data_IF_258047217542
#
_entry.id   IF_258047217542
#
_cell.length_a   1.000
_cell.length_b   1.000
_cell.length_c   1.000
_cell.angle_alpha   90.00
_cell.angle_beta   90.00
_cell.angle_gamma   90.00
#
_symmetry.space_group_name_H-M   'P 1'
#
loop_
_entity.id
_entity.type
_entity.pdbx_description
1 polymer ?
#
# COMPACT_ATOMS: atom_id res chain seq x y z
N UNK A 1 10.73 25.05 -0.81
CA UNK A 1 9.42 24.74 -1.08
C UNK A 1 8.31 24.13 0.14
N UNK A 2 7.20 24.86 0.51
CA UNK A 2 6.74 25.13 1.39
C UNK A 2 6.47 23.80 1.93
N UNK A 3 6.87 23.81 3.40
CA UNK A 3 6.02 21.98 4.23
C UNK A 3 4.38 22.17 4.27
N UNK A 4 3.97 23.49 4.19
CA UNK A 4 2.41 23.43 4.14
C UNK A 4 1.95 22.99 2.66
N UNK A 5 2.65 23.15 1.73
CA UNK A 5 2.28 22.86 0.43
C UNK A 5 1.92 21.27 0.07
N UNK A 6 3.39 20.32 0.90
CA UNK A 6 3.33 19.60 0.89
C UNK A 6 2.46 18.15 1.67
N UNK A 7 2.35 19.30 2.98
CA UNK A 7 1.05 18.69 3.64
C UNK A 7 -0.27 18.40 2.68
N UNK A 8 -0.90 19.64 2.34
CA UNK A 8 -1.87 19.85 1.51
C UNK A 8 -1.91 19.00 0.43
N UNK A 9 -1.35 18.95 -0.48
CA UNK A 9 -1.40 18.03 -1.68
C UNK A 9 -1.42 16.62 -1.01
N UNK A 10 -0.45 15.86 0.15
CA UNK A 10 -0.40 14.64 0.80
C UNK A 10 -2.09 14.61 1.57
N UNK A 11 -2.37 15.40 2.23
CA UNK A 11 -4.24 15.02 2.41
C UNK A 11 -4.68 15.18 1.19
N UNK A 12 -4.87 16.19 0.22
CA UNK A 12 -5.65 16.24 -0.71
C UNK A 12 -5.86 14.59 -1.31
N UNK A 13 -4.60 14.06 -1.85
CA UNK A 13 -4.14 12.98 -2.56
C UNK A 13 -5.02 11.80 -1.73
N UNK A 14 -4.76 11.63 -0.62
CA UNK A 14 -4.93 10.25 0.83
C UNK A 14 -6.66 10.90 0.95
N UNK A 15 -7.32 11.52 0.72
CA UNK A 15 -8.96 11.64 0.54
C UNK A 15 -9.11 11.38 -0.54
N UNK A 16 -8.90 11.75 -1.83
CA UNK A 16 -9.25 11.46 -3.04
C UNK A 16 -9.06 10.09 -3.42
N UNK A 17 -7.73 9.41 -2.92
CA UNK A 17 -7.33 8.13 -3.12
C UNK A 17 -8.47 6.79 -3.26
N UNK A 18 -8.41 6.46 -4.72
CA UNK A 18 -9.40 5.15 -4.52
C UNK A 18 -9.19 4.05 -3.66
N UNK A 19 -10.07 3.26 -2.72
CA UNK A 19 -9.95 1.77 -1.79
C UNK A 19 -8.59 1.08 -2.97
N UNK A 20 -7.42 0.90 -1.77
CA UNK A 20 -6.42 0.52 -2.30
C UNK A 20 -5.07 1.24 -2.45
N UNK A 21 -5.25 2.86 -2.60
CA UNK A 21 -3.79 3.36 -2.36
C UNK A 21 -3.33 3.21 -0.91
N UNK A 22 -2.36 2.96 -0.53
CA UNK A 22 -2.08 3.36 0.89
C UNK A 22 -1.49 4.38 1.34
N UNK A 23 -1.91 5.22 2.29
CA UNK A 23 -1.83 6.49 2.36
C UNK A 23 -0.22 6.62 3.03
N UNK A 24 0.69 6.07 3.36
CA UNK A 24 2.04 5.78 3.97
C UNK A 24 2.77 5.52 2.46
N UNK A 25 2.24 5.27 0.83
CA UNK A 25 2.77 5.48 0.13
C UNK A 25 2.57 6.99 -0.41
N UNK A 26 1.56 7.49 -0.69
CA UNK A 26 1.39 9.31 -0.67
C UNK A 26 2.07 9.90 0.50
N UNK A 27 2.28 9.81 1.41
CA UNK A 27 3.22 10.02 2.76
C UNK A 27 4.43 10.17 2.08
N UNK A 28 4.89 9.25 1.97
CA UNK A 28 6.27 8.81 0.98
C UNK A 28 6.64 10.11 -0.02
N UNK A 29 5.76 9.59 -0.85
CA UNK A 29 5.50 10.39 -2.19
C UNK A 29 6.06 11.67 -2.18
N UNK A 30 5.37 12.83 -0.99
CA UNK A 30 5.34 13.94 -0.53
C UNK A 30 6.43 14.24 0.28
N UNK A 31 7.75 13.48 0.51
CA UNK A 31 8.81 13.02 1.67
C UNK A 31 8.35 13.29 3.34
N UNK A 32 6.96 13.39 3.00
CA UNK A 32 6.14 13.29 4.74
C UNK A 32 6.54 11.90 5.43
N UNK A 33 7.10 10.77 5.00
CA UNK A 33 7.42 9.79 5.41
C UNK A 33 8.52 8.79 4.92
N UNK A 34 9.74 8.50 5.89
CA UNK A 34 11.06 7.98 4.62
C UNK A 34 10.44 6.48 5.14
N UNK A 35 10.19 5.81 3.99
CA UNK A 35 10.33 4.52 4.19
C UNK A 35 11.56 3.92 3.31
N UNK A 36 12.10 3.16 3.20
CA UNK A 36 12.98 2.46 2.45
C UNK A 36 11.81 1.49 1.04
N UNK A 37 11.98 1.20 0.01
CA UNK A 37 11.63 0.53 -0.53
C UNK A 37 11.18 -1.28 0.30
N UNK A 38 11.90 -1.57 0.53
CA UNK A 38 11.87 -2.82 1.63
C UNK A 38 10.72 -2.88 2.68
N UNK A 39 10.85 -1.50 3.36
CA UNK A 39 9.29 -1.26 4.67
C UNK A 39 7.92 -1.14 3.67
N UNK A 40 8.04 -0.22 2.26
CA UNK A 40 6.86 -0.26 1.58
C UNK A 40 6.43 -1.32 0.83
N UNK A 41 6.92 -2.11 0.19
CA UNK A 41 6.75 -3.26 -0.12
C UNK A 41 6.29 -4.22 0.57
N UNK A 42 6.57 -4.05 2.10
CA UNK A 42 6.04 -4.80 3.40
C UNK A 42 4.91 -4.07 3.56
N UNK A 43 4.37 -3.07 3.65
CA UNK A 43 3.16 -2.39 4.22
C UNK A 43 2.27 -2.69 2.89
N UNK A 44 2.70 -2.46 1.56
CA UNK A 44 2.04 -2.97 0.61
C UNK A 44 1.02 -4.36 0.68
N UNK A 45 2.43 -5.63 1.49
CA UNK A 45 1.64 -7.32 1.20
C UNK A 45 0.99 -7.10 2.77
N UNK A 46 1.29 -6.62 3.68
CA UNK A 46 0.16 -6.37 4.63
C UNK A 46 -1.17 -5.65 4.36
N UNK A 47 -1.31 -4.85 3.96
CA UNK A 47 -2.26 -4.49 2.95
C UNK A 47 -3.14 -5.72 2.22
N UNK A 48 -2.66 -6.24 1.06
CA UNK A 48 -3.09 -7.18 0.61
C UNK A 48 -3.32 -8.39 1.13
N UNK A 49 -3.07 -8.19 2.69
CA UNK A 49 -3.65 -9.70 3.48
C UNK A 49 -4.43 -9.10 3.63
N UNK A 50 -4.98 -7.85 4.94
CA UNK A 50 -5.92 -7.49 5.09
C UNK A 50 -7.21 -7.32 4.51
N UNK A 51 -7.24 -7.17 2.93
CA UNK A 51 -7.96 -7.07 2.41
C UNK A 51 -8.35 -8.74 1.43
N UNK A 52 -7.57 -9.51 1.04
CA UNK A 52 -7.88 -10.45 1.21
C UNK A 52 -8.40 -11.51 2.54
N UNK A 53 -8.27 -11.00 3.72
CA UNK A 53 -9.20 -11.01 5.18
C UNK A 53 -10.65 -10.54 4.78
N UNK A 54 -10.46 -9.41 4.41
CA UNK A 54 -11.97 -9.12 4.30
C UNK A 54 -12.78 -9.20 2.73
N UNK A 55 -12.63 -10.65 2.26
CA UNK A 55 -12.80 -11.57 1.37
C UNK A 55 -12.47 -11.04 -0.04
N UNK A 56 -11.85 -9.77 -0.41
CA UNK A 56 -11.33 -9.75 -1.87
C UNK A 56 -10.76 -10.59 -2.08
N UNK A 57 -10.90 -11.06 -3.46
CA UNK A 57 -9.98 -11.83 -4.36
C UNK A 57 -8.88 -11.82 -4.73
N UNK A 58 -7.41 -12.45 -5.23
CA UNK A 58 -6.58 -12.51 -5.13
C UNK A 58 -6.75 -11.28 -6.88
N UNK A 59 -7.22 -12.00 -7.45
CA UNK A 59 -7.36 -10.52 -8.89
C UNK A 59 -8.10 -9.35 -8.65
N UNK A 60 -9.01 -9.20 -7.51
CA UNK A 60 -9.84 -7.84 -6.89
C UNK A 60 -8.67 -6.80 -6.42
N UNK A 61 -7.17 -7.74 -5.77
CA UNK A 61 -6.50 -6.93 -5.18
C UNK A 61 -5.12 -6.82 -6.16
N UNK A 62 -5.04 -7.77 -6.91
CA UNK A 62 -4.21 -7.91 -8.41
C UNK A 62 -4.17 -6.32 -9.09
N UNK A 63 -5.50 -5.86 -9.23
CA UNK A 63 -6.16 -4.73 -10.16
C UNK A 63 -5.62 -3.53 -9.43
N UNK A 64 -5.63 -3.45 -7.78
CA UNK A 64 -5.70 -2.52 -7.16
C UNK A 64 -3.71 -1.74 -7.48
N UNK A 65 -3.13 -3.06 -7.11
CA UNK A 65 -1.42 -2.73 -7.11
C UNK A 65 -0.85 -3.41 -8.27
N UNK A 66 -1.81 -3.14 -9.63
CA UNK A 66 -1.17 -3.24 -10.79
C UNK A 66 0.07 -5.00 -11.13
N UNK A 67 -0.61 -5.70 -10.12
CA UNK A 67 -0.26 -7.19 -10.10
C UNK A 67 -1.07 -8.35 -10.24
N UNK A 68 -0.19 -9.43 -10.95
CA UNK A 68 -0.81 -10.87 -10.97
C UNK A 68 -1.35 -11.62 -9.79
N UNK A 69 -2.30 -12.05 -9.73
CA UNK A 69 -2.84 -13.29 -8.96
C UNK A 69 -1.71 -13.91 -8.01
N UNK A 70 -1.14 -14.35 -8.80
CA UNK A 70 0.36 -15.25 -8.49
C UNK A 70 0.95 -14.37 -7.75
N UNK A 71 1.60 -12.98 -8.08
CA UNK A 71 2.14 -12.01 -7.04
C UNK A 71 1.67 -11.70 -5.88
N UNK A 72 0.31 -11.04 -5.33
CA UNK A 72 -0.33 -11.20 -5.10
C UNK A 72 -0.58 -12.33 -3.87
N UNK A 73 -0.55 -13.69 -4.16
CA UNK A 73 -0.46 -14.85 -3.27
C UNK A 73 0.92 -15.15 -2.60
N UNK A 74 1.73 -14.86 -3.53
CA UNK A 74 3.68 -14.82 -2.74
C UNK A 74 3.70 -13.54 -1.72
N UNK A 75 3.21 -12.53 -2.30
CA UNK A 75 3.48 -11.59 -1.03
C UNK A 75 2.74 -11.54 0.22
N UNK A 76 1.32 -12.01 0.39
CA UNK A 76 0.62 -12.57 1.02
C UNK A 76 1.22 -13.59 1.86
N UNK A 77 1.71 -14.62 1.66
CA UNK A 77 2.50 -15.78 2.19
C UNK A 77 3.38 -15.29 3.06
N UNK A 78 4.80 -14.59 2.51
CA UNK A 78 5.48 -13.95 2.85
C UNK A 78 5.93 -13.31 3.94
N UNK A 79 4.47 -12.49 4.36
CA UNK A 79 3.92 -11.50 5.72
C UNK A 79 3.72 -13.17 6.85
N UNK A 80 2.63 -13.73 5.81
CA UNK A 80 2.23 -14.89 7.03
C UNK A 80 3.72 -15.73 7.79
N UNK A 81 4.55 -15.88 6.69
CA UNK A 81 5.99 -16.82 7.43
C UNK A 81 6.45 -15.65 7.84
N UNK A 82 6.29 -14.51 8.34
CA UNK A 82 7.51 -13.99 9.33
C UNK A 82 6.30 -13.58 10.68
N UNK A 83 5.23 -13.95 10.87
CA UNK A 83 4.56 -13.92 12.10
C UNK A 83 4.31 -15.25 12.88
N UNK A 84 5.01 -16.32 12.25
CA UNK A 84 5.20 -17.44 13.13
C UNK A 84 6.89 -17.55 13.67
#
# INVERSE_FOLDING_TARGET
MDDLIYNYCALYEAIFSSEGILPDAILRKYGLLNLTDKQLRRLEAMEMKRLHDEKMTLNEIGKLFNMSDSGVYRRIKKVEEVEE
#
